data_IF_204015643999
#
_entry.id   IF_204015643999
#
_cell.length_a   1.000
_cell.length_b   1.000
_cell.length_c   1.000
_cell.angle_alpha   90.00
_cell.angle_beta   90.00
_cell.angle_gamma   90.00
#
_symmetry.space_group_name_H-M   'P 1'
#
loop_
_entity.id
_entity.type
_entity.pdbx_description
1 polymer ?
#
# COMPACT_ATOMS: atom_id res chain seq x y z
N UNK A 1 -8.03 0.27 -80.37
CA UNK A 1 -9.36 0.58 -79.41
C UNK A 1 -8.99 -0.67 -78.31
N UNK A 2 -8.82 -0.54 -77.32
CA UNK A 2 -8.87 -1.70 -75.81
C UNK A 2 -9.15 -0.62 -74.72
N UNK A 3 -10.29 -1.40 -74.34
CA UNK A 3 -11.69 -0.89 -73.43
C UNK A 3 -10.89 -0.60 -71.90
N UNK A 4 -11.33 0.81 -71.17
CA UNK A 4 -11.27 1.07 -70.29
C UNK A 4 -12.56 0.47 -69.48
N UNK A 5 -12.08 -0.32 -68.25
CA UNK A 5 -12.66 -1.05 -67.34
C UNK A 5 -13.94 0.07 -66.77
N UNK A 6 -15.26 -0.08 -66.84
CA UNK A 6 -16.20 0.93 -66.35
C UNK A 6 -16.45 0.58 -64.70
N UNK A 7 -15.82 1.35 -63.55
CA UNK A 7 -16.15 1.22 -62.29
C UNK A 7 -17.41 1.50 -62.45
N UNK A 8 -18.02 0.80 -62.17
CA UNK A 8 -19.38 0.40 -61.44
C UNK A 8 -19.56 1.00 -60.01
N UNK A 9 -20.06 2.21 -60.22
CA UNK A 9 -20.46 3.27 -58.54
C UNK A 9 -21.65 2.17 -57.90
N UNK A 10 -21.62 1.20 -57.30
CA UNK A 10 -22.49 0.82 -56.31
C UNK A 10 -22.08 0.17 -55.39
N UNK A 11 -22.07 1.70 -54.58
CA UNK A 11 -22.27 1.78 -53.13
C UNK A 11 -22.47 3.64 -52.46
N UNK A 12 -23.70 4.04 -53.08
CA UNK A 12 -24.66 4.91 -52.83
C UNK A 12 -24.88 4.93 -51.19
N UNK A 13 -24.64 3.94 -50.25
CA UNK A 13 -24.90 3.73 -48.85
C UNK A 13 -23.76 4.46 -48.40
N UNK A 14 -22.60 4.43 -48.34
CA UNK A 14 -20.94 4.46 -47.88
C UNK A 14 -20.37 6.18 -47.59
N UNK A 15 -21.41 6.89 -48.25
CA UNK A 15 -21.26 8.61 -48.30
C UNK A 15 -21.69 8.79 -46.88
N UNK A 16 -21.65 7.74 -45.79
CA UNK A 16 -21.88 9.11 -44.33
C UNK A 16 -20.85 7.73 -43.22
N UNK A 17 -20.65 6.73 -43.90
CA UNK A 17 -20.06 6.30 -43.00
C UNK A 17 -18.35 6.50 -42.69
N UNK A 18 -17.96 7.27 -41.25
CA UNK A 18 -16.69 7.77 -40.68
C UNK A 18 -15.46 6.93 -41.38
N UNK A 19 -15.81 5.45 -41.47
CA UNK A 19 -14.75 4.77 -41.80
C UNK A 19 -14.58 4.22 -43.09
N UNK A 20 -13.39 4.31 -43.26
CA UNK A 20 -12.80 4.07 -44.99
C UNK A 20 -13.21 2.67 -45.10
N UNK A 21 -13.10 1.70 -44.16
CA UNK A 21 -12.91 -0.22 -44.15
C UNK A 21 -13.91 -0.66 -43.05
N UNK A 22 -14.78 -1.82 -43.44
CA UNK A 22 -15.44 -2.87 -42.54
C UNK A 22 -14.56 -3.37 -41.68
N UNK A 23 -13.35 -3.29 -41.55
CA UNK A 23 -12.44 -3.58 -40.69
C UNK A 23 -11.73 -2.63 -39.94
N UNK A 24 -11.84 -1.44 -39.72
CA UNK A 24 -12.03 -0.17 -39.48
C UNK A 24 -13.16 -0.04 -38.34
N UNK A 25 -14.63 -0.60 -38.58
CA UNK A 25 -15.30 0.17 -38.14
C UNK A 25 -15.72 -1.06 -37.51
N UNK A 26 -14.83 -2.57 -37.53
CA UNK A 26 -15.04 -3.57 -36.50
C UNK A 26 -14.41 -3.59 -35.20
N UNK A 27 -13.03 -2.85 -35.23
CA UNK A 27 -11.85 -2.23 -34.55
C UNK A 27 -12.31 -1.07 -34.02
N UNK A 28 -13.07 -0.31 -34.37
CA UNK A 28 -13.76 1.22 -33.56
C UNK A 28 -14.92 0.35 -32.50
N UNK A 29 -15.82 -0.48 -33.17
CA UNK A 29 -17.05 -1.38 -32.30
C UNK A 29 -16.29 -1.91 -30.67
N UNK A 30 -15.01 -2.54 -31.30
CA UNK A 30 -14.33 -3.59 -30.56
C UNK A 30 -13.59 -2.47 -29.32
N UNK A 31 -13.60 -1.24 -29.98
CA UNK A 31 -12.37 -0.09 -28.65
C UNK A 31 -13.52 0.79 -27.27
N UNK A 32 -14.45 0.92 -28.13
CA UNK A 32 -16.03 1.19 -27.46
C UNK A 32 -16.96 0.63 -27.30
N UNK A 33 -16.77 -0.47 -27.36
CA UNK A 33 -16.98 -1.81 -26.39
C UNK A 33 -17.18 -1.74 -24.86
N UNK A 34 -17.66 -1.48 -24.02
CA UNK A 34 -17.47 -1.25 -22.51
C UNK A 34 -16.64 -2.83 -21.95
N UNK A 35 -15.89 -2.54 -21.05
CA UNK A 35 -15.00 -3.66 -21.16
C UNK A 35 -15.75 -4.75 -20.06
N UNK A 36 -15.67 -5.82 -19.95
CA UNK A 36 -16.62 -6.57 -19.33
C UNK A 36 -16.03 -6.40 -17.37
N UNK A 37 -17.00 -5.44 -17.61
CA UNK A 37 -17.21 -5.14 -15.60
C UNK A 37 -17.56 -6.38 -15.07
N UNK A 38 -16.87 -7.36 -14.20
CA UNK A 38 -17.42 -8.10 -13.14
C UNK A 38 -18.14 -7.56 -12.55
N UNK A 39 -19.85 -8.01 -11.69
CA UNK A 39 -20.92 -7.68 -10.84
C UNK A 39 -19.91 -6.86 -9.79
N UNK A 40 -20.13 -5.56 -9.08
CA UNK A 40 -19.15 -5.56 -8.01
C UNK A 40 -20.00 -6.38 -6.66
N UNK A 41 -18.75 -6.98 -6.56
CA UNK A 41 -18.81 -7.81 -4.57
C UNK A 41 -19.49 -6.77 -3.62
N UNK A 42 -21.00 -6.56 -3.53
CA UNK A 42 -21.12 -5.58 -2.62
C UNK A 42 -21.16 -5.60 -1.10
N UNK A 43 -21.31 -7.40 -0.92
CA UNK A 43 -20.53 -7.79 0.62
C UNK A 43 -19.15 -7.43 1.09
N UNK A 44 -18.36 -7.56 0.00
CA UNK A 44 -16.95 -7.21 0.67
C UNK A 44 -16.71 -5.59 0.34
N UNK A 45 -17.74 -4.72 -0.04
CA UNK A 45 -17.24 -2.92 -0.34
C UNK A 45 -17.21 -2.71 0.95
N UNK A 46 -15.86 -1.99 1.19
CA UNK A 46 -15.80 -1.29 2.08
C UNK A 46 -16.44 0.01 2.33
N UNK A 47 -16.97 0.91 1.18
CA UNK A 47 -17.77 1.74 1.12
C UNK A 47 -19.27 1.38 1.64
N UNK A 48 -19.63 0.62 1.43
CA UNK A 48 -20.54 -0.14 2.13
C UNK A 48 -20.73 -0.58 3.48
N UNK A 49 -19.47 -1.19 3.95
CA UNK A 49 -19.06 -1.51 5.27
C UNK A 49 -19.25 0.33 5.99
N UNK A 50 -18.20 0.80 5.76
CA UNK A 50 -18.57 2.55 6.25
C UNK A 50 -19.35 3.12 6.52
N UNK A 51 -20.36 2.73 5.26
CA UNK A 51 -22.12 3.54 5.54
C UNK A 51 -23.34 2.58 6.38
N UNK A 52 -22.72 1.35 6.56
CA UNK A 52 -23.69 0.62 7.40
C UNK A 52 -23.24 0.56 9.02
N UNK A 53 -22.14 0.88 9.04
CA UNK A 53 -21.38 0.93 10.51
C UNK A 53 -21.99 2.63 10.79
N UNK A 54 -21.82 3.58 9.85
CA UNK A 54 -22.36 5.00 10.11
C UNK A 54 -23.87 4.84 10.69
N UNK A 55 -24.74 3.84 10.22
CA UNK A 55 -26.41 3.57 10.01
C UNK A 55 -26.64 2.78 11.23
N UNK A 56 -25.17 2.33 12.12
CA UNK A 56 -25.66 1.14 13.17
C UNK A 56 -26.15 0.34 13.49
N UNK A 57 -25.77 -0.34 12.25
CA UNK A 57 -26.40 -2.03 11.28
C UNK A 57 -25.11 -2.40 11.66
N UNK A 58 -25.31 -3.82 12.37
CA UNK A 58 -24.17 -4.50 12.87
C UNK A 58 -24.12 -5.57 11.15
N UNK A 59 -22.69 -5.64 11.56
CA UNK A 59 -22.00 -5.90 9.68
C UNK A 59 -21.20 -7.27 10.18
N UNK A 60 -21.66 -8.53 9.29
CA UNK A 60 -20.62 -9.59 9.71
C UNK A 60 -19.64 -9.88 8.71
N UNK A 61 -18.67 -10.01 9.66
CA UNK A 61 -16.96 -9.76 9.22
C UNK A 61 -16.48 -10.89 9.01
N UNK A 62 -17.46 -12.03 8.93
CA UNK A 62 -17.08 -13.32 8.47
C UNK A 62 -16.97 -13.60 6.97
N UNK A 63 -18.06 -12.83 6.10
CA UNK A 63 -18.20 -12.96 4.66
C UNK A 63 -16.99 -12.78 4.32
N UNK A 64 -16.46 -11.19 4.84
CA UNK A 64 -15.55 -10.86 4.05
C UNK A 64 -14.00 -10.67 4.26
N UNK A 65 -13.79 -11.25 5.23
CA UNK A 65 -12.42 -11.69 5.04
C UNK A 65 -12.31 -13.09 4.49
N UNK A 66 -11.51 -13.15 3.54
CA UNK A 66 -11.36 -14.24 2.71
C UNK A 66 -10.97 -15.58 3.82
N UNK A 67 -12.06 -16.32 3.62
CA UNK A 67 -12.75 -17.60 4.84
C UNK A 67 -11.16 -18.05 5.30
N UNK A 68 -10.58 -17.38 6.58
CA UNK A 68 -9.74 -17.61 7.31
C UNK A 68 -9.59 -19.19 6.98
N UNK A 69 -8.34 -19.04 5.98
CA UNK A 69 -8.26 -20.84 5.67
C UNK A 69 -6.59 -21.06 6.98
N UNK A 70 -7.36 -20.58 7.87
CA UNK A 70 -6.80 -21.38 9.28
C UNK A 70 -7.13 -22.78 9.14
N UNK A 71 -6.23 -23.69 8.05
CA UNK A 71 -5.97 -25.11 8.48
C UNK A 71 -6.25 -25.00 9.87
N UNK A 72 -6.76 -25.89 9.94
CA UNK A 72 -6.97 -26.28 11.72
C UNK A 72 -5.97 -26.93 11.76
N UNK A 73 -5.29 -26.64 12.96
CA UNK A 73 -4.21 -26.90 13.43
C UNK A 73 -4.07 -28.27 13.64
N UNK A 74 -4.38 -29.69 13.15
CA UNK A 74 -4.55 -30.67 13.66
C UNK A 74 -3.35 -31.39 13.61
N UNK A 75 -2.59 -31.32 14.90
CA UNK A 75 -1.64 -32.02 15.61
C UNK A 75 -1.66 -33.27 15.27
N UNK A 76 -0.93 -34.44 14.69
CA UNK A 76 -0.50 -35.64 14.35
C UNK A 76 -0.73 -36.14 16.01
N UNK A 77 -1.54 -36.90 16.26
CA UNK A 77 -2.07 -37.88 17.08
C UNK A 77 -0.66 -38.42 18.06
N UNK A 78 0.09 -37.43 18.95
CA UNK A 78 1.35 -37.94 19.35
C UNK A 78 0.50 -38.92 20.72
N UNK A 79 0.51 -40.32 20.20
CA UNK A 79 0.07 -41.54 20.83
C UNK A 79 1.57 -41.68 21.89
N UNK A 80 1.47 -41.02 23.07
CA UNK A 80 2.60 -41.23 24.26
C UNK A 80 1.90 -42.59 25.23
N UNK A 81 2.99 -43.43 24.78
CA UNK A 81 2.25 -44.66 25.44
C UNK A 81 2.28 -44.50 26.99
N UNK A 82 1.41 -44.76 27.66
CA UNK A 82 1.10 -44.78 29.19
C UNK A 82 -0.23 -43.71 29.85
N UNK A 83 -0.84 -42.85 29.19
CA UNK A 83 -1.77 -41.97 29.89
C UNK A 83 -3.37 -42.00 29.19
N UNK A 84 -4.34 -42.33 29.63
CA UNK A 84 -5.63 -42.36 29.62
C UNK A 84 -6.33 -41.51 28.72
N UNK A 85 -6.87 -41.77 27.42
CA UNK A 85 -8.05 -41.40 27.68
C UNK A 85 -8.79 -39.76 27.64
N UNK A 86 -8.94 -39.18 26.01
CA UNK A 86 -9.67 -37.93 26.25
C UNK A 86 -11.01 -37.33 26.59
N UNK A 87 -10.83 -35.99 27.45
CA UNK A 87 -12.15 -35.91 27.59
C UNK A 87 -12.39 -34.07 26.78
N UNK A 88 -13.23 -34.36 26.03
CA UNK A 88 -13.88 -32.88 25.10
C UNK A 88 -14.79 -32.30 26.00
N UNK A 89 -14.84 -31.33 26.72
CA UNK A 89 -15.90 -30.22 27.45
C UNK A 89 -16.38 -28.96 26.85
N UNK A 90 -17.52 -29.41 26.07
CA UNK A 90 -18.35 -28.35 25.69
C UNK A 90 -19.24 -27.57 26.82
N UNK A 91 -19.26 -26.33 26.70
CA UNK A 91 -20.26 -25.57 27.67
C UNK A 91 -20.27 -25.26 28.87
N UNK A 92 -20.73 -24.01 29.25
CA UNK A 92 -21.58 -23.75 30.10
C UNK A 92 -21.27 -23.34 31.57
N UNK A 93 -21.45 -21.56 31.18
CA UNK A 93 -21.73 -21.34 32.61
C UNK A 93 -20.83 -20.76 33.97
N UNK A 94 -20.92 -19.30 34.09
CA UNK A 94 -21.28 -18.83 36.02
C UNK A 94 -20.61 -19.74 36.59
N UNK A 95 -19.94 -18.95 37.55
CA UNK A 95 -19.37 -19.54 38.87
C UNK A 95 -18.67 -18.55 39.89
N UNK A 96 -18.75 -17.54 40.62
CA UNK A 96 -17.80 -17.29 41.50
C UNK A 96 -17.40 -17.83 42.58
N UNK A 97 -16.30 -17.81 42.44
CA UNK A 97 -15.35 -19.17 43.35
C UNK A 97 -14.19 -18.52 44.48
N UNK A 98 -13.88 -17.15 44.85
CA UNK A 98 -12.95 -16.86 45.82
C UNK A 98 -11.85 -17.92 45.91
N UNK A 99 -10.80 -17.52 45.52
CA UNK A 99 -9.45 -18.24 46.46
C UNK A 99 -8.27 -17.25 46.69
N UNK A 100 -8.11 -17.12 48.01
CA UNK A 100 -7.00 -16.43 48.57
C UNK A 100 -5.86 -16.77 48.53
N UNK A 101 -4.86 -16.09 48.00
CA UNK A 101 -3.63 -16.63 48.08
C UNK A 101 -2.56 -15.27 48.38
N UNK A 102 -1.72 -15.29 49.51
CA UNK A 102 -1.06 -14.54 49.80
C UNK A 102 -0.04 -14.37 48.90
N UNK A 103 0.38 -13.63 47.95
CA UNK A 103 1.63 -13.33 47.70
C UNK A 103 2.27 -11.64 47.97
N UNK A 104 2.91 -11.39 49.14
CA UNK A 104 3.35 -9.94 49.41
C UNK A 104 4.40 -9.64 47.85
N UNK A 105 4.16 -9.10 47.29
CA UNK A 105 5.04 -8.03 46.13
C UNK A 105 4.63 -6.84 45.78
N UNK A 106 4.80 -5.77 46.16
CA UNK A 106 4.00 -4.78 46.32
C UNK A 106 5.49 -3.94 45.46
N UNK A 107 4.84 -3.78 43.86
CA UNK A 107 5.31 -2.92 42.75
C UNK A 107 3.70 -2.49 41.83
N UNK A 108 2.76 -2.19 42.58
CA UNK A 108 1.54 -1.57 41.88
C UNK A 108 2.49 -0.45 41.56
N UNK A 109 2.15 0.21 40.68
CA UNK A 109 2.41 1.51 40.23
C UNK A 109 1.20 1.64 39.20
N UNK A 110 0.18 2.31 39.74
CA UNK A 110 -1.09 2.71 39.20
C UNK A 110 -0.61 3.01 37.80
N UNK A 111 -1.86 2.71 37.12
CA UNK A 111 -2.09 3.28 35.88
C UNK A 111 -2.78 4.63 36.28
N UNK A 112 -2.38 5.69 36.50
CA UNK A 112 -2.59 7.13 36.93
C UNK A 112 -2.46 7.69 35.63
N UNK A 113 -3.38 8.30 35.02
CA UNK A 113 -3.74 9.20 33.36
C UNK A 113 -2.51 9.13 31.97
N UNK A 114 -3.77 8.71 31.00
CA UNK A 114 -2.67 9.25 30.42
C UNK A 114 -2.31 10.65 29.69
N UNK A 115 -1.13 10.92 30.34
CA UNK A 115 -0.50 12.01 29.94
C UNK A 115 -0.24 12.17 28.22
N UNK A 116 -0.21 13.10 27.48
CA UNK A 116 -0.19 13.38 26.35
C UNK A 116 1.46 12.90 26.28
N UNK A 117 1.65 11.88 25.69
CA UNK A 117 3.40 11.43 25.27
C UNK A 117 3.98 12.43 24.84
N UNK A 118 4.94 13.20 25.30
CA UNK A 118 5.67 14.08 25.25
C UNK A 118 6.53 13.58 23.61
N UNK A 119 6.14 14.13 22.91
CA UNK A 119 6.62 13.74 21.82
C UNK A 119 8.17 13.21 21.56
N UNK A 120 8.50 12.27 21.60
CA UNK A 120 10.22 12.44 21.46
C UNK A 120 10.28 12.86 20.31
N UNK A 121 11.30 14.29 20.38
CA UNK A 121 11.77 15.04 19.51
C UNK A 121 12.69 13.74 18.81
N UNK A 122 12.47 13.17 17.64
CA UNK A 122 12.97 12.31 16.67
C UNK A 122 13.62 13.92 15.86
N UNK A 123 14.70 13.06 15.26
CA UNK A 123 14.82 13.77 14.22
C UNK A 123 13.73 14.62 13.15
N UNK A 124 13.94 15.72 12.63
CA UNK A 124 12.58 16.58 11.92
C UNK A 124 12.07 15.17 10.66
N UNK A 125 11.13 15.72 10.65
CA UNK A 125 10.33 14.15 9.36
C UNK A 125 10.97 14.91 8.14
N UNK A 126 11.15 13.75 7.48
CA UNK A 126 11.35 14.18 5.66
C UNK A 126 11.01 15.35 4.89
N UNK A 127 12.01 15.93 4.20
CA UNK A 127 11.00 16.76 3.20
C UNK A 127 9.79 16.13 2.49
N UNK A 128 8.96 16.50 2.10
CA UNK A 128 8.04 15.94 0.95
C UNK A 128 8.65 16.19 -0.10
N UNK A 129 8.71 14.83 -0.84
CA UNK A 129 8.69 15.18 -2.62
C UNK A 129 7.40 14.24 -3.11
N UNK A 130 6.40 14.42 -4.04
CA UNK A 130 5.84 13.90 -4.74
C UNK A 130 7.15 13.34 -5.48
N UNK A 131 7.43 11.92 -5.75
CA UNK A 131 8.30 11.44 -7.15
C UNK A 131 7.09 11.40 -8.41
N UNK A 132 5.73 11.10 -8.28
CA UNK A 132 5.24 10.63 -9.39
C UNK A 132 4.75 11.82 -10.63
N UNK A 133 4.37 13.13 -9.27
CA UNK A 133 4.28 14.44 -9.98
C UNK A 133 5.53 15.07 -10.48
N UNK A 134 6.56 14.63 -9.76
CA UNK A 134 7.83 15.22 -10.93
C UNK A 134 8.13 14.63 -11.77
N UNK A 135 7.92 13.36 -11.92
CA UNK A 135 8.55 13.01 -12.74
C UNK A 135 7.60 13.28 -13.94
N UNK A 136 6.55 13.32 -14.08
CA UNK A 136 5.47 13.90 -14.92
C UNK A 136 6.07 14.85 -15.16
N UNK A 137 6.41 15.83 -14.78
CA UNK A 137 6.51 17.60 -14.93
C UNK A 137 8.05 17.51 -15.31
N UNK A 138 9.04 16.53 -15.54
CA UNK A 138 10.12 16.01 -16.45
C UNK A 138 10.05 15.35 -17.30
N UNK A 139 8.80 14.88 -17.81
CA UNK A 139 8.41 13.84 -18.78
C UNK A 139 8.13 14.29 -19.44
N UNK A 140 7.97 15.98 -19.89
CA UNK A 140 7.29 16.74 -20.87
C UNK A 140 8.07 16.74 -22.04
N UNK A 141 7.30 16.10 -23.14
CA UNK A 141 7.87 15.80 -24.51
C UNK A 141 8.23 17.30 -25.23
N UNK A 142 9.06 17.47 -26.28
CA UNK A 142 9.29 18.65 -27.32
C UNK A 142 8.03 19.38 -27.68
N UNK A 143 7.22 18.01 -28.42
CA UNK A 143 5.72 18.27 -28.66
C UNK A 143 5.34 19.54 -28.03
N UNK A 144 5.14 19.44 -26.59
CA UNK A 144 4.33 19.90 -25.78
C UNK A 144 4.73 21.07 -25.53
N UNK A 145 6.29 21.08 -25.54
CA UNK A 145 7.24 23.02 -24.98
C UNK A 145 6.90 23.40 -26.62
N UNK A 146 6.75 22.92 -27.41
CA UNK A 146 6.68 24.15 -28.60
C UNK A 146 5.29 24.44 -29.04
N UNK A 147 4.08 23.66 -28.52
CA UNK A 147 3.34 24.23 -27.93
C UNK A 147 3.15 25.49 -26.75
N UNK A 148 3.51 25.70 -26.01
CA UNK A 148 3.66 26.72 -24.91
C UNK A 148 3.80 27.87 -25.38
N UNK A 149 2.84 28.72 -24.86
CA UNK A 149 3.60 30.25 -24.97
C UNK A 149 4.26 30.71 -24.16
N UNK A 150 4.68 31.63 -24.21
CA UNK A 150 6.36 32.03 -23.67
C UNK A 150 5.78 32.55 -22.31
N UNK A 151 4.74 33.41 -21.82
CA UNK A 151 4.52 32.93 -20.50
C UNK A 151 4.29 31.88 -19.65
N UNK A 152 3.86 30.61 -20.31
CA UNK A 152 3.82 29.42 -20.20
C UNK A 152 5.00 28.82 -19.86
N UNK A 153 5.49 29.14 -20.78
CA UNK A 153 7.19 28.41 -20.81
C UNK A 153 8.18 28.97 -19.50
N UNK A 154 8.11 30.50 -19.10
CA UNK A 154 8.33 30.71 -18.05
C UNK A 154 8.18 30.52 -16.79
N UNK A 155 6.31 29.92 -16.62
CA UNK A 155 5.93 29.41 -15.52
C UNK A 155 6.49 28.23 -15.14
N UNK A 156 6.61 27.34 -16.32
CA UNK A 156 7.12 25.65 -16.68
C UNK A 156 8.54 25.51 -15.88
N UNK A 157 9.58 26.60 -16.57
CA UNK A 157 10.95 26.86 -15.85
C UNK A 157 10.66 27.00 -14.36
N UNK A 158 9.92 28.02 -14.23
CA UNK A 158 10.26 28.74 -12.72
C UNK A 158 9.84 27.52 -11.67
N UNK A 159 8.38 26.19 -12.09
CA UNK A 159 8.09 25.43 -11.35
C UNK A 159 9.02 24.28 -10.87
N UNK A 160 9.77 24.02 -12.28
CA UNK A 160 10.98 23.32 -12.17
C UNK A 160 12.08 23.42 -11.18
N UNK A 161 12.54 24.64 -11.58
CA UNK A 161 13.55 25.52 -10.64
C UNK A 161 12.99 24.99 -8.83
N UNK A 162 11.62 25.30 -8.71
CA UNK A 162 11.46 25.16 -7.62
C UNK A 162 11.29 23.49 -7.25
N UNK A 163 11.31 22.78 -7.99
CA UNK A 163 10.89 21.30 -8.05
C UNK A 163 12.66 20.79 -7.65
N UNK A 164 13.43 21.74 -8.18
CA UNK A 164 15.36 21.41 -8.15
C UNK A 164 15.37 21.52 -6.93
N UNK A 165 15.48 23.14 -6.05
CA UNK A 165 15.19 22.94 -5.05
C UNK A 165 15.03 22.28 -3.49
N UNK A 166 13.53 21.90 -3.80
CA UNK A 166 12.66 20.78 -2.64
C UNK A 166 13.64 19.60 -2.51
N UNK A 167 13.94 18.87 -4.46
CA UNK A 167 15.04 17.88 -4.48
C UNK A 167 16.06 17.78 -3.95
N UNK A 168 17.26 18.92 -4.14
CA UNK A 168 18.08 19.16 -3.05
C UNK A 168 17.63 19.07 -1.83
N UNK A 169 17.16 19.87 -1.32
CA UNK A 169 16.50 19.38 0.54
C UNK A 169 16.56 17.90 0.92
N UNK A 170 15.50 17.13 -0.26
CA UNK A 170 15.52 15.64 0.36
C UNK A 170 16.60 15.16 0.10
N UNK A 171 17.18 15.31 -0.77
CA UNK A 171 18.77 14.51 -1.26
C UNK A 171 19.58 15.17 -0.11
N UNK A 172 19.63 16.23 0.81
CA UNK A 172 20.75 16.13 1.55
C UNK A 172 20.55 16.14 2.82
N UNK A 173 18.89 15.72 2.41
CA UNK A 173 18.29 15.21 4.56
C UNK A 173 18.59 13.99 4.33
N UNK A 174 18.58 13.14 3.26
CA UNK A 174 18.92 11.65 3.43
C UNK A 174 20.08 11.40 3.23
N UNK A 175 21.29 12.33 2.48
CA UNK A 175 22.41 11.90 2.53
C UNK A 175 23.04 12.31 4.33
N UNK A 176 22.57 13.24 4.78
CA UNK A 176 23.10 13.25 6.40
C UNK A 176 22.58 12.20 7.04
N UNK A 177 21.13 11.73 6.75
CA UNK A 177 20.72 10.77 7.77
C UNK A 177 21.95 9.26 7.97
N UNK A 178 21.41 9.11 6.19
CA UNK A 178 22.71 8.10 6.01
C UNK A 178 23.99 7.80 6.53
N UNK A 179 25.00 9.18 6.45
CA UNK A 179 25.81 9.77 6.79
C UNK A 179 25.92 9.35 8.63
N UNK A 180 24.71 10.08 9.21
CA UNK A 180 24.47 9.53 10.31
C UNK A 180 24.49 8.16 10.69
N UNK A 181 23.81 7.32 9.95
CA UNK A 181 23.44 6.13 10.71
C UNK A 181 25.13 5.23 10.24
N UNK A 182 25.81 5.97 8.78
CA UNK A 182 27.24 4.91 8.77
C UNK A 182 28.04 5.23 10.06
N UNK A 183 27.82 6.35 10.91
CA UNK A 183 29.24 6.55 11.85
C UNK A 183 28.25 6.09 13.17
N UNK A 184 27.26 5.91 13.29
CA UNK A 184 26.68 5.19 14.08
C UNK A 184 26.96 3.77 14.08
N UNK A 185 27.01 2.71 12.72
CA UNK A 185 27.68 1.61 12.80
C UNK A 185 28.93 1.27 12.75
N UNK A 186 30.12 2.21 12.57
CA UNK A 186 31.58 2.13 12.86
C UNK A 186 31.33 2.36 13.92
N UNK A 187 30.55 3.04 15.38
CA UNK A 187 30.67 3.42 16.34
C UNK A 187 30.63 2.05 17.29
N UNK A 188 29.23 1.36 16.80
CA UNK A 188 29.08 0.34 17.61
C UNK A 188 29.96 -0.62 17.47
N UNK A 189 30.69 -1.39 15.89
CA UNK A 189 31.75 -1.41 15.19
C UNK A 189 32.92 -1.86 16.44
N UNK A 190 33.32 -0.60 16.67
CA UNK A 190 34.60 -0.32 17.91
C UNK A 190 34.41 -0.59 19.05
N UNK A 191 32.88 -0.91 19.62
CA UNK A 191 32.34 -0.95 20.88
C UNK A 191 32.73 -2.65 20.94
N UNK A 192 32.29 -2.73 20.08
CA UNK A 192 32.26 -4.53 20.17
C UNK A 192 33.42 -5.13 19.64
N UNK A 193 34.83 -4.27 18.89
CA UNK A 193 35.75 -4.83 19.08
C UNK A 193 36.21 -5.05 20.20
N UNK A 194 36.07 -3.40 20.52
CA UNK A 194 36.77 -3.53 22.36
C UNK A 194 36.11 -4.33 23.35
N UNK A 195 35.01 -4.39 23.42
CA UNK A 195 34.24 -5.88 24.10
C UNK A 195 34.72 -7.10 24.19
N UNK A 196 34.89 -7.63 22.53
CA UNK A 196 35.56 -8.55 22.27
C UNK A 196 37.21 -8.44 22.66
N UNK A 197 37.59 -7.77 22.64
CA UNK A 197 38.86 -8.07 22.78
C UNK A 197 39.29 -7.87 24.59
N UNK A 198 38.36 -6.91 25.13
CA UNK A 198 38.35 -7.46 26.92
C UNK A 198 37.70 -8.92 27.12
N UNK A 199 36.25 -8.99 26.76
CA UNK A 199 36.15 -10.98 27.29
C UNK A 199 37.34 -12.27 26.46
N UNK A 200 38.02 -12.00 25.48
CA UNK A 200 39.32 -12.70 25.39
C UNK A 200 40.45 -12.85 26.24
N UNK A 201 41.05 -11.42 26.84
CA UNK A 201 41.72 -11.39 27.83
C UNK A 201 41.71 -11.55 28.79
N UNK A 202 40.40 -11.92 29.45
CA UNK A 202 39.25 -12.32 31.01
C UNK A 202 39.64 -13.88 30.82
N UNK A 203 39.45 -14.56 29.67
CA UNK A 203 39.32 -15.81 29.62
C UNK A 203 40.95 -16.11 29.32
#
# INVERSE_FOLDING_TARGET
MKDIPSISTTNQGAVRSIFLSERSESLWSQLVAPPPLQPPDWVRSRIRRLFLVSLGVPVDLDEILPASKQKKLILPSIHIPGEKSPRPSSDGRNGLGRAKKENTSSTSVDSSASKPERKRKGPPPPPQLDISSTTQLCATTDAALGNFTDGELMAHIKRLEELQGRANEVFEYWQQRKESALGDKDAFEQVIESLVAHAKKVR
#
